data_IF_895063840026
#
_entry.id   IF_895063840026
#
_cell.length_a   1.000
_cell.length_b   1.000
_cell.length_c   1.000
_cell.angle_alpha   90.00
_cell.angle_beta   90.00
_cell.angle_gamma   90.00
#
_symmetry.space_group_name_H-M   'P 1'
#
loop_
_entity.id
_entity.type
_entity.pdbx_description
1 polymer ?
#
# COMPACT_ATOMS: atom_id res chain seq x y z
N UNK A 1 -12.52 24.41 -14.28
CA UNK A 1 -13.50 23.85 -14.54
C UNK A 1 -14.40 22.83 -13.59
N UNK A 2 -15.51 22.63 -13.89
CA UNK A 2 -16.00 21.87 -12.69
C UNK A 2 -15.39 20.30 -13.42
N UNK A 3 -14.62 19.80 -12.00
CA UNK A 3 -13.81 18.34 -13.09
C UNK A 3 -14.54 17.06 -12.76
N UNK A 4 -15.64 17.21 -13.65
CA UNK A 4 -16.65 16.05 -13.54
C UNK A 4 -16.15 15.09 -14.41
N UNK A 5 -15.39 13.55 -13.61
CA UNK A 5 -15.24 12.44 -14.01
C UNK A 5 -16.56 11.54 -13.80
N UNK A 6 -16.87 11.08 -15.05
CA UNK A 6 -18.21 9.97 -15.36
C UNK A 6 -17.21 8.64 -14.75
N UNK A 7 -17.82 8.12 -13.86
CA UNK A 7 -17.45 6.82 -13.56
C UNK A 7 -18.31 5.45 -14.06
N UNK A 8 -17.64 4.65 -14.72
CA UNK A 8 -18.48 3.32 -14.88
C UNK A 8 -19.53 2.77 -13.78
N UNK A 9 -20.92 2.80 -14.51
CA UNK A 9 -21.77 2.04 -13.33
C UNK A 9 -21.49 0.97 -12.25
N UNK A 10 -20.39 0.10 -12.59
CA UNK A 10 -19.64 -0.69 -11.85
C UNK A 10 -19.02 -0.26 -10.63
N UNK A 11 -18.37 0.79 -10.96
CA UNK A 11 -17.56 1.46 -9.94
C UNK A 11 -18.79 2.90 -8.65
N UNK A 12 -19.23 3.11 -9.62
CA UNK A 12 -20.40 4.07 -9.05
C UNK A 12 -21.14 3.02 -7.88
N UNK A 13 -21.42 1.56 -8.08
CA UNK A 13 -22.42 1.14 -7.20
C UNK A 13 -21.72 0.60 -5.81
N UNK A 14 -20.25 0.12 -6.30
CA UNK A 14 -19.01 -0.23 -5.56
C UNK A 14 -18.53 1.03 -3.89
N UNK A 15 -19.05 2.17 -4.95
CA UNK A 15 -18.62 3.40 -4.75
C UNK A 15 -19.52 3.42 -3.37
N UNK A 16 -21.05 3.34 -3.81
CA UNK A 16 -22.13 3.68 -3.21
C UNK A 16 -21.96 2.33 -1.70
N UNK A 17 -21.65 1.28 -2.13
CA UNK A 17 -21.62 0.01 -1.39
C UNK A 17 -20.91 0.32 -0.01
N UNK A 18 -19.42 1.00 -0.13
CA UNK A 18 -18.56 1.70 0.43
C UNK A 18 -18.84 2.59 1.23
N UNK A 19 -19.52 3.88 0.59
CA UNK A 19 -20.36 4.82 1.53
C UNK A 19 -20.94 4.48 2.62
N UNK A 20 -21.70 3.38 2.32
CA UNK A 20 -23.02 3.37 2.74
C UNK A 20 -22.72 2.76 4.36
N UNK A 21 -21.12 1.98 4.18
CA UNK A 21 -20.85 1.04 5.12
C UNK A 21 -20.35 1.62 6.08
N UNK A 22 -19.46 2.88 5.25
CA UNK A 22 -18.44 4.02 6.43
C UNK A 22 -19.26 4.94 6.77
N UNK A 23 -20.51 5.28 6.57
CA UNK A 23 -21.75 6.59 6.80
C UNK A 23 -20.75 7.67 6.30
N UNK A 24 -20.43 7.55 4.79
CA UNK A 24 -19.40 8.57 4.94
C UNK A 24 -20.16 9.18 3.17
N UNK A 25 -20.05 10.10 2.94
CA UNK A 25 -20.62 10.27 1.29
C UNK A 25 -19.44 9.58 0.19
N UNK A 26 -20.04 8.80 -0.78
CA UNK A 26 -19.66 8.25 -1.93
C UNK A 26 -18.66 9.34 -2.39
N UNK A 27 -18.80 10.81 -2.54
CA UNK A 27 -17.57 11.93 -3.09
C UNK A 27 -16.71 11.99 -2.42
N UNK A 28 -16.34 11.99 -0.98
CA UNK A 28 -15.52 12.27 -0.41
C UNK A 28 -14.84 11.09 0.08
N UNK A 29 -15.28 10.07 0.08
CA UNK A 29 -14.62 8.69 -0.56
C UNK A 29 -13.93 8.87 -1.78
N UNK A 30 -14.32 8.83 -2.46
CA UNK A 30 -13.88 9.10 -3.90
C UNK A 30 -12.52 9.82 -3.91
N UNK A 31 -12.71 11.47 -3.01
CA UNK A 31 -11.57 12.34 -3.26
C UNK A 31 -10.71 11.84 -2.48
N UNK A 32 -11.47 11.08 -0.80
CA UNK A 32 -9.95 10.45 -0.43
C UNK A 32 -9.01 9.12 -1.16
N UNK A 33 -9.89 8.08 -1.60
CA UNK A 33 -9.29 7.23 -2.53
C UNK A 33 -7.98 7.71 -3.57
N UNK A 34 -8.87 8.79 -4.23
CA UNK A 34 -7.73 8.95 -4.89
C UNK A 34 -6.66 9.97 -4.68
N UNK A 35 -6.62 10.57 -3.45
CA UNK A 35 -5.19 11.68 -2.92
C UNK A 35 -4.88 9.91 -2.67
N UNK A 36 -5.29 8.99 -1.69
CA UNK A 36 -4.04 7.81 -1.06
C UNK A 36 -3.99 7.56 -2.45
N UNK A 37 -4.13 7.11 -3.42
CA UNK A 37 -3.27 6.54 -4.61
C UNK A 37 -2.48 7.47 -5.72
N UNK A 38 -2.50 8.68 -5.24
CA UNK A 38 -1.29 9.69 -5.90
C UNK A 38 -0.51 9.60 -4.93
N UNK A 39 -0.67 9.51 -3.30
CA UNK A 39 0.49 9.20 -2.72
C UNK A 39 1.02 8.16 -2.73
N UNK A 40 0.72 6.71 -2.64
CA UNK A 40 0.95 5.66 -2.92
C UNK A 40 2.11 5.81 -4.30
N UNK A 41 1.31 6.12 -5.33
CA UNK A 41 2.20 5.93 -6.31
C UNK A 41 3.31 7.02 -6.58
N UNK A 42 2.85 8.07 -5.43
CA UNK A 42 4.90 9.13 -5.26
C UNK A 42 5.77 8.43 -4.67
N UNK A 43 5.21 7.83 -3.64
CA UNK A 43 5.75 7.21 -2.51
C UNK A 43 6.75 5.83 -3.43
N UNK A 44 5.62 5.18 -3.79
CA UNK A 44 6.53 4.15 -4.60
C UNK A 44 7.46 4.07 -5.41
N UNK A 45 7.29 5.35 -6.59
CA UNK A 45 8.10 5.55 -7.52
C UNK A 45 9.58 5.98 -6.51
N UNK A 46 9.40 6.24 -5.44
CA UNK A 46 10.65 6.95 -4.71
C UNK A 46 11.21 5.81 -4.12
N UNK A 47 10.02 4.74 -3.08
CA UNK A 47 10.71 4.05 -2.69
C UNK A 47 11.26 2.81 -3.57
N UNK A 48 11.27 2.47 -4.62
CA UNK A 48 11.89 1.99 -6.20
C UNK A 48 13.20 2.26 -5.89
N UNK A 49 13.41 3.64 -6.48
CA UNK A 49 14.48 4.34 -6.46
C UNK A 49 15.44 4.59 -5.03
N UNK A 50 15.27 4.46 -4.16
CA UNK A 50 15.44 4.22 -2.73
C UNK A 50 16.19 2.97 -2.68
N UNK A 51 15.59 1.71 -2.81
CA UNK A 51 16.05 0.55 -2.90
C UNK A 51 16.88 0.20 -4.17
N UNK A 52 16.80 0.85 -5.35
CA UNK A 52 18.10 -0.04 -6.32
C UNK A 52 19.17 0.85 -5.86
N UNK A 53 19.02 2.09 -5.01
CA UNK A 53 20.29 2.71 -5.40
C UNK A 53 21.17 1.92 -3.79
N UNK A 54 20.33 1.78 -2.31
CA UNK A 54 20.46 0.44 -1.73
C UNK A 54 21.78 -0.03 -2.18
N UNK A 55 20.56 -1.31 -2.79
CA UNK A 55 21.27 -2.18 -3.26
C UNK A 55 22.30 -2.02 -4.22
N UNK A 56 22.24 -0.95 -4.78
CA UNK A 56 24.09 -0.40 -5.80
C UNK A 56 25.31 0.23 -4.76
N UNK A 57 24.77 0.10 -3.08
CA UNK A 57 25.78 0.60 -2.42
C UNK A 57 25.94 0.15 -1.16
N UNK A 58 25.08 -0.64 -1.04
CA UNK A 58 25.06 -2.20 0.33
C UNK A 58 25.30 -3.19 -0.45
N UNK A 59 25.36 -3.55 -1.55
CA UNK A 59 24.96 -4.82 -2.00
C UNK A 59 23.78 -5.74 -2.44
N UNK A 60 23.05 -6.48 -3.37
CA UNK A 60 21.93 -7.29 -2.94
C UNK A 60 21.66 -8.35 -2.12
N UNK A 61 20.71 -8.22 -1.77
CA UNK A 61 20.37 -9.56 -0.83
C UNK A 61 20.05 -10.70 -1.67
N UNK A 62 20.55 -12.09 -1.31
CA UNK A 62 20.17 -13.13 -2.09
C UNK A 62 18.56 -14.12 -1.53
N UNK A 63 17.95 -14.39 -2.36
CA UNK A 63 16.66 -15.01 -1.81
C UNK A 63 16.94 -15.76 -1.07
N UNK A 64 17.81 -16.84 -0.40
CA UNK A 64 18.23 -17.64 0.60
C UNK A 64 18.23 -16.77 2.14
N UNK A 65 19.05 -15.64 1.75
CA UNK A 65 19.31 -14.72 2.85
C UNK A 65 18.30 -13.55 3.17
N UNK A 66 17.28 -13.20 2.63
CA UNK A 66 16.24 -12.93 3.11
C UNK A 66 15.02 -14.21 3.63
N UNK A 67 14.79 -15.04 3.33
CA UNK A 67 14.39 -16.39 3.52
C UNK A 67 14.88 -16.63 5.67
N UNK A 68 16.22 -16.82 5.34
CA UNK A 68 16.86 -16.88 6.44
C UNK A 68 16.64 -15.63 7.43
N UNK A 69 16.54 -14.26 7.04
CA UNK A 69 15.93 -13.20 8.43
C UNK A 69 15.29 -13.23 8.58
N UNK A 70 13.87 -13.79 7.65
CA UNK A 70 12.55 -13.74 7.98
C UNK A 70 12.12 -14.82 8.64
N UNK A 71 13.53 -15.93 8.72
CA UNK A 71 12.81 -16.72 9.57
C UNK A 71 13.12 -17.04 10.82
N UNK A 72 14.61 -16.42 11.13
CA UNK A 72 14.71 -15.51 12.68
C UNK A 72 13.94 -14.84 13.02
N UNK A 73 13.24 -13.97 12.54
CA UNK A 73 12.58 -12.77 12.87
C UNK A 73 11.21 -13.48 13.74
N UNK A 74 10.90 -14.90 12.76
CA UNK A 74 9.57 -15.48 13.27
C UNK A 74 10.40 -16.12 14.57
N UNK A 75 11.37 -16.93 14.48
CA UNK A 75 11.85 -18.12 15.28
C UNK A 75 11.38 -16.88 16.70
N UNK A 76 12.26 -15.15 16.75
CA UNK A 76 12.12 -14.69 17.84
C UNK A 76 10.66 -14.35 18.42
N UNK A 77 10.16 -14.08 17.03
CA UNK A 77 8.38 -13.51 18.07
C UNK A 77 7.93 -15.00 18.64
N UNK A 78 7.82 -15.91 18.39
CA UNK A 78 7.40 -17.02 19.06
C UNK A 78 8.05 -17.23 20.63
N UNK A 79 9.56 -17.33 21.08
CA UNK A 79 10.03 -17.20 21.68
C UNK A 79 9.87 -16.27 22.67
N UNK A 80 9.33 -14.88 22.22
CA UNK A 80 8.71 -13.85 22.75
C UNK A 80 7.50 -14.24 23.53
N UNK A 81 6.56 -15.01 22.97
CA UNK A 81 5.07 -15.71 23.31
C UNK A 81 4.97 -16.45 24.32
N UNK A 82 5.95 -17.40 24.23
CA UNK A 82 6.23 -18.19 25.32
C UNK A 82 7.18 -17.82 26.13
N UNK A 83 7.12 -16.77 27.12
CA UNK A 83 8.04 -16.15 28.21
C UNK A 83 7.03 -15.11 28.58
#
# INVERSE_FOLDING_TARGET
>A
MPDTIALPRALQARLEKAAARTRASPESLARQAIAAHLDYLDWRVKAIRAGFLSGKTEGWRSTEEVFAAVSAQRAKRVGKKAA
#
